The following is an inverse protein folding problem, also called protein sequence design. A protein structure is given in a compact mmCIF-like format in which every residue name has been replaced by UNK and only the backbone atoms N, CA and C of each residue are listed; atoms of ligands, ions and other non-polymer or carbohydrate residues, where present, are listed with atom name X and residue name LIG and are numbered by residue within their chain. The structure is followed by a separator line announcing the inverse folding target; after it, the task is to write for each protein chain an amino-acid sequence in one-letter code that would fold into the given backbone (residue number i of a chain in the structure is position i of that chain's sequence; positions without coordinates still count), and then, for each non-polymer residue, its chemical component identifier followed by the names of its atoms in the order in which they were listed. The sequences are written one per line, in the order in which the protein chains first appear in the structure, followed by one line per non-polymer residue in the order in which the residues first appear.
data_IF_525386590497
#
_entry.id   IF_525386590497
#
_cell.length_a   1.000
_cell.length_b   1.000
_cell.length_c   1.000
_cell.angle_alpha   90.00
_cell.angle_beta   90.00
_cell.angle_gamma   90.00
#
_symmetry.space_group_name_H-M   'P 1'
#
loop_
_entity.id
_entity.type
_entity.pdbx_description
1 polymer ?
#
# COMPACT_ATOMS: atom_id res chain seq x y z
N UNK A 1 4.37 -47.50 51.92
CA UNK A 1 3.92 -48.58 50.76
C UNK A 1 5.07 -48.04 49.71
N UNK A 2 5.71 -48.37 49.58
CA UNK A 2 6.63 -48.47 47.79
C UNK A 2 6.25 -48.77 46.77
N UNK A 3 6.69 -48.54 45.61
CA UNK A 3 6.46 -48.71 44.47
C UNK A 3 7.21 -50.18 44.27
N UNK A 4 7.18 -51.26 43.17
CA UNK A 4 8.12 -50.80 41.86
C UNK A 4 6.80 -50.96 40.50
N UNK A 5 6.91 -50.59 39.61
CA UNK A 5 7.94 -50.31 38.74
C UNK A 5 8.20 -51.79 37.66
N UNK A 6 8.25 -51.26 36.36
CA UNK A 6 8.61 -51.90 35.13
C UNK A 6 7.53 -52.61 34.75
N UNK A 7 7.20 -52.88 33.08
CA UNK A 7 7.83 -52.12 32.11
C UNK A 7 7.62 -52.94 30.38
N UNK A 8 7.28 -52.07 29.64
CA UNK A 8 7.52 -52.82 28.20
C UNK A 8 5.95 -53.33 27.45
N UNK A 9 5.44 -52.37 26.75
CA UNK A 9 5.55 -52.28 25.11
C UNK A 9 5.50 -53.83 24.38
N UNK A 10 4.26 -53.82 23.47
CA UNK A 10 4.58 -54.36 21.95
C UNK A 10 3.88 -53.27 21.03
N UNK A 11 3.78 -53.29 20.13
CA UNK A 11 3.39 -52.27 18.82
C UNK A 11 2.93 -53.38 18.48
N UNK A 12 1.49 -52.87 17.29
CA UNK A 12 0.90 -53.68 16.45
C UNK A 12 0.22 -52.45 15.52
N UNK A 13 0.96 -52.14 14.50
CA UNK A 13 0.00 -50.99 13.19
C UNK A 13 -0.39 -52.00 12.49
N UNK A 14 -1.89 -51.72 11.82
CA UNK A 14 -1.99 -51.75 11.11
C UNK A 14 -3.58 -51.50 10.37
N UNK A 15 -3.29 -50.74 9.63
CA UNK A 15 -4.66 -49.45 9.11
C UNK A 15 -6.05 -50.71 8.64
N UNK A 16 -6.82 -50.15 8.42
CA UNK A 16 -8.22 -49.98 7.27
C UNK A 16 -8.89 -48.92 7.50
N UNK A 17 -8.78 -47.81 6.87
CA UNK A 17 -10.11 -47.32 6.43
C UNK A 17 -11.72 -46.92 6.53
N UNK A 18 -11.68 -45.87 6.79
CA UNK A 18 -12.91 -45.18 5.70
C UNK A 18 -13.82 -44.33 6.69
N UNK A 19 -14.36 -43.18 5.60
CA UNK A 19 -15.37 -42.15 5.93
C UNK A 19 -15.22 -41.31 7.28
N UNK A 20 -15.25 -40.12 7.00
CA UNK A 20 -15.66 -39.20 6.31
C UNK A 20 -16.03 -37.65 6.44
N UNK A 21 -14.88 -36.87 7.31
CA UNK A 21 -15.29 -35.39 6.61
C UNK A 21 -14.35 -34.69 6.60
N UNK A 22 -13.49 -34.40 5.32
CA UNK A 22 -12.15 -33.81 4.78
C UNK A 22 -13.32 -32.31 5.37
N UNK A 23 -13.11 -31.52 6.42
CA UNK A 23 -13.45 -30.44 6.39
C UNK A 23 -12.17 -29.95 5.34
N UNK A 24 -13.18 -29.68 4.07
CA UNK A 24 -12.59 -28.46 3.11
C UNK A 24 -11.77 -27.45 3.43
N UNK A 25 -10.75 -27.06 3.34
CA UNK A 25 -9.87 -25.93 3.78
C UNK A 25 -10.37 -24.75 2.44
N UNK A 26 -11.47 -24.71 2.09
CA UNK A 26 -12.33 -23.75 1.22
C UNK A 26 -12.14 -22.36 2.37
N UNK A 27 -10.97 -21.66 3.25
CA UNK A 27 -11.24 -20.63 3.14
C UNK A 27 -11.20 -20.05 1.81
N UNK A 28 -11.61 -18.72 1.58
CA UNK A 28 -12.30 -17.77 0.60
C UNK A 28 -10.82 -17.72 -0.54
N UNK A 29 -10.97 -18.74 -1.57
CA UNK A 29 -10.14 -18.40 -2.76
C UNK A 29 -10.17 -16.80 -2.66
N UNK A 30 -8.96 -16.30 -2.19
CA UNK A 30 -8.57 -14.68 -2.29
C UNK A 30 -8.16 -14.72 -3.61
N UNK A 31 -9.12 -14.58 -4.78
CA UNK A 31 -8.40 -14.49 -6.09
C UNK A 31 -7.48 -13.31 -6.01
N UNK A 32 -6.50 -13.62 -6.21
CA UNK A 32 -4.68 -12.55 -6.17
C UNK A 32 -5.08 -12.21 -7.36
N UNK A 33 -5.50 -11.16 -7.54
CA UNK A 33 -5.22 -10.16 -8.77
C UNK A 33 -3.89 -10.11 -9.19
N UNK A 34 -3.89 -10.71 -10.21
CA UNK A 34 -2.14 -10.49 -10.71
C UNK A 34 -2.06 -8.95 -11.40
N UNK A 35 -0.78 -8.61 -10.54
CA UNK A 35 -0.49 -7.22 -10.69
C UNK A 35 0.05 -7.19 -11.65
N UNK A 36 -0.57 -5.99 -12.92
CA UNK A 36 -0.46 -5.26 -13.92
C UNK A 36 0.34 -4.45 -14.02
N UNK A 37 1.55 -4.36 -14.65
CA UNK A 37 2.20 -3.30 -14.08
C UNK A 37 2.02 -2.07 -15.34
N UNK A 38 2.87 -0.84 -14.81
CA UNK A 38 1.51 0.70 -15.82
C UNK A 38 2.74 0.51 -17.05
N UNK A 39 2.37 0.11 -18.23
CA UNK A 39 2.96 0.69 -19.16
C UNK A 39 3.05 2.00 -19.89
N UNK A 40 2.54 2.85 -19.46
CA UNK A 40 2.71 4.10 -19.20
C UNK A 40 2.43 5.33 -17.61
N UNK A 41 3.22 6.24 -17.71
CA UNK A 41 2.55 7.25 -16.35
C UNK A 41 1.41 7.66 -16.22
N UNK A 42 0.39 7.54 -17.51
CA UNK A 42 -0.87 8.02 -17.57
C UNK A 42 -1.49 6.67 -16.96
N UNK A 43 -1.49 5.47 -17.04
CA UNK A 43 -1.43 4.20 -17.00
C UNK A 43 -1.27 3.77 -15.34
N UNK A 44 0.07 4.53 -14.82
CA UNK A 44 0.52 4.50 -13.53
C UNK A 44 -0.85 4.96 -12.42
N UNK A 45 -1.30 6.09 -12.81
CA UNK A 45 -1.91 6.56 -11.61
C UNK A 45 -4.13 5.74 -11.73
N UNK A 46 -4.36 5.25 -12.83
CA UNK A 46 -5.19 3.73 -12.56
C UNK A 46 -5.03 2.82 -12.11
N UNK A 47 -3.39 2.36 -12.09
CA UNK A 47 -2.94 1.34 -10.91
C UNK A 47 -2.83 1.29 -9.64
N UNK A 48 -2.48 2.48 -9.58
CA UNK A 48 -2.57 3.09 -7.87
C UNK A 48 -3.64 3.29 -7.41
N UNK A 49 -4.66 4.08 -7.99
CA UNK A 49 -6.19 3.95 -7.38
C UNK A 49 -6.75 2.52 -7.34
N UNK A 50 -6.91 1.48 -8.46
CA UNK A 50 -7.54 0.15 -8.10
C UNK A 50 -6.74 -0.37 -6.87
N UNK A 51 -5.83 -0.60 -6.79
CA UNK A 51 -4.62 -0.80 -5.35
C UNK A 51 -4.99 -0.59 -4.46
N UNK A 52 -5.52 1.03 -4.36
CA UNK A 52 -5.37 1.53 -2.87
C UNK A 52 -7.39 1.02 -2.99
N UNK A 53 -7.92 0.90 -3.77
CA UNK A 53 -9.51 0.91 -3.67
C UNK A 53 -9.83 -1.02 -3.16
N UNK A 54 -8.66 -1.66 -3.86
CA UNK A 54 -8.65 -2.93 -3.36
C UNK A 54 -8.05 -3.20 -2.07
N UNK A 55 -7.27 -2.15 -1.45
CA UNK A 55 -6.43 -2.13 -0.36
C UNK A 55 -5.11 -3.79 -0.57
N UNK A 56 -4.41 -3.75 -1.81
CA UNK A 56 -3.91 -4.46 -2.08
C UNK A 56 -2.15 -3.83 -1.72
N UNK A 57 -1.54 -4.71 -0.68
CA UNK A 57 -0.72 -3.92 -0.04
C UNK A 57 0.86 -4.78 -0.97
N UNK A 58 0.50 -5.70 -1.63
CA UNK A 58 1.42 -6.68 -2.13
C UNK A 58 1.68 -5.73 -3.70
N UNK A 59 0.67 -5.56 -4.58
CA UNK A 59 0.60 -4.86 -5.78
C UNK A 59 1.11 -3.24 -5.40
N UNK A 60 0.62 -2.80 -4.19
CA UNK A 60 1.49 -1.64 -3.80
C UNK A 60 2.85 -1.63 -3.68
N UNK A 61 3.87 -2.57 -3.33
CA UNK A 61 4.89 -2.67 -2.86
C UNK A 61 5.57 -2.87 -4.33
N UNK A 62 4.98 -3.93 -5.16
CA UNK A 62 5.14 -4.34 -6.40
C UNK A 62 5.08 -2.81 -7.54
N UNK A 63 4.54 -1.77 -6.84
CA UNK A 63 4.02 -0.11 -8.06
C UNK A 63 5.29 0.41 -7.62
N UNK A 64 5.49 0.31 -6.58
CA UNK A 64 6.78 1.02 -5.77
C UNK A 64 7.84 1.06 -6.42
N UNK A 65 8.90 1.98 -6.66
CA UNK A 65 10.27 1.92 -7.35
C UNK A 65 11.59 1.82 -6.09
N UNK A 66 12.42 1.24 -6.47
CA UNK A 66 13.17 0.91 -4.81
C UNK A 66 13.92 1.82 -4.55
N UNK A 67 13.43 2.84 -5.40
CA UNK A 67 14.38 4.60 -4.52
C UNK A 67 13.17 5.36 -4.68
N UNK A 68 11.35 4.64 -4.26
CA UNK A 68 10.91 5.28 -4.02
C UNK A 68 10.74 6.40 -2.66
N UNK A 69 10.07 7.54 -2.44
CA UNK A 69 10.64 8.58 -1.66
C UNK A 69 9.14 9.41 -1.45
N UNK A 70 8.13 9.90 0.10
CA UNK A 70 7.08 10.27 0.38
C UNK A 70 7.37 11.51 0.98
N UNK A 71 7.49 12.61 0.82
CA UNK A 71 7.80 13.70 1.48
C UNK A 71 6.43 14.23 1.55
N UNK A 72 6.43 15.18 2.81
CA UNK A 72 5.71 15.73 3.99
C UNK A 72 6.71 17.16 3.87
N UNK A 73 5.92 17.66 2.49
CA UNK A 73 6.41 19.06 2.28
C UNK A 73 6.52 20.21 3.56
N UNK A 74 5.39 20.26 4.18
CA UNK A 74 5.36 21.28 4.85
C UNK A 74 6.28 21.04 6.75
N UNK A 75 6.46 19.57 6.59
CA UNK A 75 7.53 19.22 7.71
C UNK A 75 8.77 19.20 7.60
N UNK A 76 9.46 19.09 6.12
CA UNK A 76 10.39 18.97 5.33
C UNK A 76 10.97 17.92 5.35
N UNK A 77 10.67 17.05 5.70
CA UNK A 77 11.19 15.49 5.46
C UNK A 77 10.28 14.79 4.60
N UNK A 78 11.09 13.50 4.24
CA UNK A 78 10.71 12.49 3.72
C UNK A 78 10.77 11.43 4.10
N UNK A 79 10.27 9.90 3.50
CA UNK A 79 9.99 8.93 3.90
C UNK A 79 10.20 7.77 2.95
N UNK A 80 11.42 6.75 2.85
CA UNK A 80 11.51 6.07 1.89
C UNK A 80 10.52 4.30 2.23
N UNK A 81 10.59 3.76 1.42
CA UNK A 81 9.74 2.66 0.39
C UNK A 81 9.54 1.69 1.86
N UNK A 82 9.84 2.05 2.91
CA UNK A 82 9.58 0.71 3.94
C UNK A 82 8.83 1.81 4.48
N UNK A 83 9.11 2.63 5.41
CA UNK A 83 8.42 3.52 6.15
C UNK A 83 7.11 3.76 5.44
N UNK A 84 6.64 3.95 4.31
CA UNK A 84 5.78 4.65 3.25
C UNK A 84 4.63 2.97 3.49
N UNK A 85 5.29 1.80 3.39
CA UNK A 85 4.94 0.45 3.30
C UNK A 85 4.25 0.20 4.67
N UNK A 86 4.91 0.57 5.27
CA UNK A 86 4.41 0.56 6.97
C UNK A 86 3.30 0.68 7.34
N UNK A 87 3.37 2.04 7.20
CA UNK A 87 1.67 3.20 6.92
C UNK A 87 0.48 2.28 6.26
N UNK A 88 1.06 1.78 5.01
CA UNK A 88 0.16 1.71 4.39
C UNK A 88 -0.87 0.32 4.66
N UNK A 89 -0.02 -0.58 4.86
CA UNK A 89 -0.54 -2.43 5.16
C UNK A 89 -1.23 -1.93 6.74
N UNK A 90 -0.79 -0.56 7.51
CA UNK A 90 -1.50 -0.45 8.74
C UNK A 90 -3.04 -0.13 8.13
N UNK A 91 -3.01 1.13 6.83
CA UNK A 91 -4.67 1.73 6.55
C UNK A 91 -4.68 0.67 5.76
N UNK A 92 -4.40 -0.58 4.97
CA UNK A 92 -5.00 -1.68 4.43
C UNK A 92 -5.57 -2.37 5.06
N UNK A 93 -5.01 -2.84 6.39
CA UNK A 93 -5.24 -4.10 6.89
C UNK A 93 -7.08 -4.15 7.38
N UNK A 94 -7.70 -3.54 7.68
CA UNK A 94 -8.93 -3.24 7.74
C UNK A 94 -8.98 -3.80 9.46
N UNK A 95 -8.03 -3.57 10.25
CA UNK A 95 -7.82 -3.77 11.49
C UNK A 95 -7.68 -2.52 12.41
N UNK A 96 -7.78 -2.16 13.21
CA UNK A 96 -7.36 -1.34 14.44
C UNK A 96 -6.11 -1.63 15.00
N UNK A 97 -5.01 -1.01 14.88
CA UNK A 97 -3.68 -0.80 15.39
C UNK A 97 -3.50 0.18 15.81
N UNK A 98 -1.41 -0.31 16.67
CA UNK A 98 -1.58 0.81 17.39
C UNK A 98 -0.45 1.45 16.77
N UNK A 99 -0.46 2.75 16.26
CA UNK A 99 0.61 3.33 15.59
C UNK A 99 1.84 3.50 16.34
N UNK A 100 2.73 4.22 16.16
CA UNK A 100 4.43 4.13 16.13
C UNK A 100 4.08 5.41 17.52
N UNK A 101 3.18 6.55 17.88
CA UNK A 101 3.04 7.01 19.02
C UNK A 101 2.39 6.36 20.23
N UNK A 102 2.12 5.42 19.85
CA UNK A 102 0.90 4.26 20.97
C UNK A 102 -0.60 4.67 20.71
N UNK A 103 -1.01 5.54 20.15
CA UNK A 103 -2.12 5.75 19.70
C UNK A 103 -2.86 4.46 18.91
N UNK A 104 -4.39 4.21 19.13
CA UNK A 104 -5.33 3.01 18.24
C UNK A 104 -5.89 3.97 17.15
N UNK A 105 -4.76 3.66 16.21
CA UNK A 105 -5.81 3.91 14.55
C UNK A 105 -6.99 3.05 14.51
N UNK A 106 -8.06 3.77 13.72
CA UNK A 106 -9.06 3.16 13.43
C UNK A 106 -9.07 1.77 11.93
N UNK A 107 -9.74 0.89 12.42
CA UNK A 107 -9.63 -0.19 11.15
C UNK A 107 -10.88 0.98 10.25
N UNK A 108 -9.95 0.68 8.83
CA UNK A 108 -10.23 1.23 7.31
C UNK A 108 -11.34 0.07 6.81
N UNK A 109 -12.50 -0.41 6.65
CA UNK A 109 -13.21 -1.10 5.97
C UNK A 109 -13.20 -0.77 4.54
N UNK A 110 -12.93 0.25 3.89
CA UNK A 110 -13.35 0.40 2.47
C UNK A 110 -12.64 2.11 2.06
N UNK A 111 -12.18 1.60 0.62
CA UNK A 111 -11.10 3.39 0.11
C UNK A 111 -12.01 3.05 -0.96
N UNK A 112 -12.09 4.39 -1.50
CA UNK A 112 -12.85 4.80 -2.47
C UNK A 112 -12.11 6.37 -3.14
N UNK A 113 -11.33 6.32 -4.25
CA UNK A 113 -10.55 7.18 -5.24
C UNK A 113 -11.28 7.98 -5.74
N UNK A 114 -12.53 8.32 -5.33
CA UNK A 114 -13.87 9.51 -6.07
C UNK A 114 -13.75 10.70 -7.15
N UNK A 115 -12.21 10.59 -6.29
CA UNK A 115 -11.30 11.98 -7.38
C UNK A 115 -9.79 11.62 -7.74
N UNK A 116 -9.52 11.50 -9.36
CA UNK A 116 -7.75 12.14 -9.67
C UNK A 116 -7.66 12.71 -10.98
N UNK A 117 -7.99 14.46 -10.35
CA UNK A 117 -7.92 15.07 -12.01
C UNK A 117 -6.74 15.53 -11.94
N UNK A 118 -5.78 15.26 -13.73
CA UNK A 118 -4.84 16.00 -13.81
C UNK A 118 -5.32 17.51 -14.26
N UNK A 119 -3.96 18.14 -13.23
CA UNK A 119 -4.03 19.53 -13.12
C UNK A 119 -2.84 20.34 -13.69
N UNK A 120 -1.54 19.33 -13.65
CA UNK A 120 -0.40 19.60 -14.60
C UNK A 120 -0.04 18.62 -15.14
N UNK A 121 0.34 18.42 -16.89
CA UNK A 121 0.53 16.84 -17.18
C UNK A 121 1.97 16.54 -17.51
N UNK A 122 2.32 15.62 -17.37
CA UNK A 122 3.38 14.71 -17.31
C UNK A 122 4.38 15.49 -17.54
N UNK A 123 5.49 15.75 -17.01
CA UNK A 123 6.80 16.37 -17.70
C UNK A 123 8.07 15.40 -17.15
N UNK A 124 9.57 16.01 -17.87
CA UNK A 124 10.34 15.41 -17.64
C UNK A 124 10.39 16.21 -15.82
N UNK A 125 11.21 15.46 -15.25
CA UNK A 125 11.53 15.93 -13.86
C UNK A 125 12.72 16.73 -14.42
N UNK A 126 13.00 18.27 -13.44
CA UNK A 126 13.93 18.95 -13.77
C UNK A 126 15.23 18.23 -12.51
N UNK A 127 16.60 18.39 -13.47
CA UNK A 127 18.10 17.82 -13.15
C UNK A 127 18.23 18.14 -11.19
N UNK A 128 18.05 19.52 -11.47
CA UNK A 128 18.43 19.84 -9.56
C UNK A 128 17.33 19.75 -8.79
N UNK A 129 16.26 18.94 -9.18
CA UNK A 129 15.08 17.99 -8.15
C UNK A 129 16.29 17.60 -7.08
N UNK A 130 15.51 17.93 -5.75
CA UNK A 130 17.02 17.11 -4.78
C UNK A 130 16.61 15.70 -4.97
N UNK A 131 15.30 14.94 -4.97
CA UNK A 131 15.05 13.60 -4.88
C UNK A 131 15.09 12.77 -6.16
N UNK A 132 15.20 13.50 -7.10
CA UNK A 132 14.49 12.60 -8.23
C UNK A 132 15.11 12.99 -9.64
N UNK A 133 15.70 14.46 -9.78
CA UNK A 133 16.26 15.08 -10.92
C UNK A 133 17.34 14.03 -11.50
N UNK A 134 18.12 13.03 -11.02
CA UNK A 134 19.00 12.24 -11.31
C UNK A 134 18.76 10.97 -12.23
N UNK A 135 17.42 11.06 -11.39
CA UNK A 135 16.62 9.25 -12.25
C UNK A 135 16.60 9.91 -13.66
N UNK A 136 17.50 8.79 -14.37
CA UNK A 136 16.74 8.72 -16.20
C UNK A 136 15.55 8.72 -16.49
N UNK A 137 14.98 9.77 -17.40
CA UNK A 137 13.64 9.52 -17.67
C UNK A 137 12.18 9.48 -17.06
N UNK A 138 12.77 10.00 -15.77
CA UNK A 138 11.75 10.37 -14.39
C UNK A 138 10.73 11.44 -15.07
N UNK A 139 9.43 11.31 -14.62
CA UNK A 139 8.71 11.94 -15.57
C UNK A 139 7.46 12.46 -13.97
N UNK A 140 7.22 13.74 -13.75
CA UNK A 140 6.30 14.39 -12.67
C UNK A 140 4.66 15.02 -13.23
N UNK A 141 3.92 14.87 -12.70
CA UNK A 141 2.63 15.17 -12.82
C UNK A 141 1.72 15.89 -11.60
N UNK A 142 1.05 16.71 -11.52
CA UNK A 142 0.11 17.70 -10.38
C UNK A 142 -1.63 16.71 -10.45
N UNK A 143 -1.91 16.05 -9.84
CA UNK A 143 -3.05 15.72 -9.56
C UNK A 143 -3.57 16.54 -8.20
N UNK A 144 -5.23 16.85 -8.98
CA UNK A 144 -6.20 16.98 -7.54
C UNK A 144 -6.83 16.14 -7.09
N UNK A 145 -6.83 15.80 -5.80
CA UNK A 145 -7.55 14.22 -5.24
C UNK A 145 -8.65 14.33 -4.64
N UNK A 146 -9.60 13.39 -4.40
CA UNK A 146 -10.99 13.22 -3.65
C UNK A 146 -10.66 11.80 -3.00
N UNK A 147 -10.43 11.54 -2.07
CA UNK A 147 -9.86 9.88 -0.97
C UNK A 147 -11.00 9.61 0.36
N UNK A 148 -11.91 8.64 -0.08
CA UNK A 148 -12.87 8.91 1.12
C UNK A 148 -12.28 7.20 1.88
N UNK A 149 -12.14 7.59 2.74
CA UNK A 149 -11.65 6.40 3.72
C UNK A 149 -13.16 5.82 4.63
N UNK A 150 -13.71 4.45 4.69
CA UNK A 150 -14.79 4.45 5.34
C UNK A 150 -14.24 3.19 6.68
N UNK A 151 -14.80 3.83 8.09
CA UNK A 151 -14.53 3.23 9.06
C UNK A 151 -15.77 3.32 10.03
N UNK A 152 -15.84 2.04 10.87
CA UNK A 152 -17.12 1.99 12.03
C UNK A 152 -18.01 2.99 12.39
N UNK A 153 -16.92 3.87 12.37
CA UNK A 153 -17.64 5.46 13.36
C UNK A 153 -17.79 6.85 12.26
N UNK A 154 -18.00 6.54 10.76
CA UNK A 154 -17.95 7.70 9.63
C UNK A 154 -17.53 7.34 8.75
N UNK A 155 -16.77 8.51 7.93
CA UNK A 155 -15.60 8.54 6.88
C UNK A 155 -14.49 9.48 7.28
N UNK A 156 -13.62 9.28 6.84
CA UNK A 156 -12.65 10.22 6.74
C UNK A 156 -12.33 10.61 5.31
N UNK A 157 -12.87 12.13 4.67
CA UNK A 157 -12.29 12.42 3.24
C UNK A 157 -11.35 13.58 3.29
N UNK A 158 -10.26 13.02 2.33
CA UNK A 158 -9.04 13.57 1.83
C UNK A 158 -9.47 14.58 1.03
N UNK A 159 -9.13 15.96 1.02
CA UNK A 159 -8.97 16.59 -0.80
C UNK A 159 -7.98 17.41 -0.43
N UNK A 160 -7.11 17.36 -1.75
CA UNK A 160 -5.83 17.45 -1.37
C UNK A 160 -5.38 17.70 -3.23
N UNK A 161 -4.14 18.02 -3.55
CA UNK A 161 -3.44 18.01 -4.58
C UNK A 161 -1.73 17.28 -3.73
N UNK A 162 -1.70 16.43 -5.07
CA UNK A 162 -0.84 15.51 -5.08
C UNK A 162 0.10 15.50 -5.89
N UNK A 163 1.27 15.91 -6.26
CA UNK A 163 2.28 15.06 -7.20
C UNK A 163 3.10 14.01 -7.08
N UNK A 164 2.96 13.85 -8.43
CA UNK A 164 3.57 12.05 -8.41
C UNK A 164 4.95 12.21 -9.54
N UNK A 165 5.37 10.94 -9.29
CA UNK A 165 6.91 10.91 -9.91
C UNK A 165 6.89 9.47 -10.16
N UNK A 166 7.21 8.97 -11.31
CA UNK A 166 7.27 8.13 -12.41
C UNK A 166 8.52 7.97 -13.03
N UNK A 167 9.45 6.70 -12.63
CA UNK A 167 10.50 6.52 -13.11
C UNK A 167 10.06 5.24 -14.11
N UNK A 168 10.64 5.20 -15.21
CA UNK A 168 10.55 4.01 -16.43
C UNK A 168 11.55 2.68 -15.71
N UNK A 169 11.14 1.45 -16.21
CA UNK A 169 12.20 0.81 -15.92
C UNK A 169 11.92 -0.55 -17.06
N UNK A 170 12.87 -0.53 -17.49
CA UNK A 170 13.16 -0.92 -19.39
C UNK A 170 13.52 -2.48 -18.78
N UNK A 171 12.31 -3.67 -19.40
CA UNK A 171 12.38 -4.89 -19.10
C UNK A 171 12.75 -5.27 -20.35
N UNK A 172 13.17 -6.22 -20.68
CA UNK A 172 13.72 -6.51 -22.31
C UNK A 172 13.17 -5.28 -23.56
N UNK A 173 12.16 -5.64 -24.26
CA UNK A 173 11.88 -4.96 -25.36
C UNK A 173 10.44 -3.69 -25.05
N UNK A 174 10.22 -4.20 -23.47
CA UNK A 174 9.08 -3.31 -22.61
C UNK A 174 9.50 -2.19 -21.68
N UNK A 175 8.70 -0.65 -21.96
CA UNK A 175 8.65 -0.22 -20.58
C UNK A 175 7.86 0.14 -19.53
N UNK A 176 8.37 -0.27 -18.77
CA UNK A 176 6.81 -0.41 -17.41
C UNK A 176 7.83 0.65 -16.91
N UNK A 177 6.41 1.61 -16.36
CA UNK A 177 6.43 2.62 -15.03
C UNK A 177 6.22 2.06 -13.51
N UNK A 178 7.16 2.60 -12.87
CA UNK A 178 6.82 2.49 -11.46
C UNK A 178 6.77 4.11 -10.65
N UNK A 179 5.99 3.96 -9.53
CA UNK A 179 6.11 4.83 -8.67
C UNK A 179 7.16 5.32 -7.72
N UNK A 180 8.31 6.35 -8.66
CA UNK A 180 9.09 7.29 -7.60
C UNK A 180 8.75 8.12 -6.31
N UNK A 181 7.64 8.46 -6.27
CA UNK A 181 7.43 9.58 -5.29
C UNK A 181 6.54 10.47 -5.30
N UNK A 182 5.97 11.02 -3.97
CA UNK A 182 5.01 11.22 -3.86
C UNK A 182 4.93 12.84 -3.36
N UNK A 183 4.71 13.66 -3.76
CA UNK A 183 4.39 15.05 -2.89
C UNK A 183 3.37 15.30 -2.26
N UNK A 184 2.70 15.50 -1.33
CA UNK A 184 1.67 16.31 -0.64
C UNK A 184 2.22 17.41 -0.55
N UNK A 185 1.50 18.32 -1.52
CA UNK A 185 0.77 20.02 -1.75
C UNK A 185 -0.04 20.33 -0.76
N UNK A 186 0.13 21.10 0.36
CA UNK A 186 -0.70 21.52 1.29
C UNK A 186 -1.84 22.27 1.03
N UNK A 187 -2.77 21.78 1.06
CA UNK A 187 -4.10 23.42 0.99
C UNK A 187 -3.95 24.45 2.45
N UNK A 188 -3.38 25.30 2.03
CA UNK A 188 -3.36 26.66 3.72
C UNK A 188 -4.36 27.00 4.01
N UNK A 189 -5.55 26.07 4.09
CA UNK A 189 -7.59 26.61 4.12
C UNK A 189 -7.96 25.35 4.28
N UNK A 190 -7.90 23.99 4.12
CA UNK A 190 -9.02 23.34 4.63
C UNK A 190 -8.68 22.88 5.94
N UNK A 191 -10.00 22.50 6.74
CA UNK A 191 -9.85 21.98 8.26
C UNK A 191 -9.64 20.43 7.72
N UNK A 192 -9.77 19.95 6.72
CA UNK A 192 -9.59 18.30 6.11
C UNK A 192 -8.10 18.01 6.58
N UNK A 193 -8.35 17.04 6.96
CA UNK A 193 -6.90 15.99 6.89
C UNK A 193 -6.22 16.22 5.54
N UNK A 194 -4.80 15.96 5.46
CA UNK A 194 -3.89 16.23 4.15
C UNK A 194 -3.42 15.02 3.88
N UNK A 195 -2.80 14.12 3.22
CA UNK A 195 -2.71 12.71 2.40
C UNK A 195 -1.48 12.84 3.34
N UNK A 196 -0.75 13.55 3.74
CA UNK A 196 0.81 13.21 5.09
C UNK A 196 0.09 13.23 6.15
N UNK A 197 -1.14 14.00 6.94
CA UNK A 197 -1.67 13.78 8.29
C UNK A 197 -2.15 11.88 8.63
N UNK A 198 -2.97 11.56 7.11
CA UNK A 198 -3.38 10.43 7.11
C UNK A 198 -2.28 9.28 7.24
N UNK A 199 -1.42 9.58 6.77
CA UNK A 199 0.18 8.76 6.22
C UNK A 199 0.68 8.78 7.73
N UNK A 200 1.39 10.05 8.53
CA UNK A 200 1.42 9.70 9.82
C UNK A 200 0.32 9.77 10.79
N UNK A 201 -1.04 9.05 10.72
CA UNK A 201 -2.06 8.74 11.62
C UNK A 201 -1.43 7.34 11.76
N UNK A 202 -1.36 6.37 10.48
CA UNK A 202 -1.33 5.07 10.20
C UNK A 202 -0.37 4.78 10.26
N UNK A 203 1.08 5.34 10.78
CA UNK A 203 2.46 5.05 11.02
C UNK A 203 2.98 4.08 12.02
#
# INVERSE_FOLDING_TARGET
MMRPLAALLLIAALAFSGCGDSEDPTGPIIDQHEYQPAVSPEALLQVFVEIYEERDLNAYDDLLDPRFRFSFLDEGFSWEKPEDLASTDNLFSGEARTNSQGQLTRAISAIAVDRMLLTEGWTDVPAEHPSFGQVPGARTALYSHMIVFTHPAGTITLSGRQRFFAAPTVTGSDTLWSLLGQEDIPFKSSAQPSWSDLKALYR
#
